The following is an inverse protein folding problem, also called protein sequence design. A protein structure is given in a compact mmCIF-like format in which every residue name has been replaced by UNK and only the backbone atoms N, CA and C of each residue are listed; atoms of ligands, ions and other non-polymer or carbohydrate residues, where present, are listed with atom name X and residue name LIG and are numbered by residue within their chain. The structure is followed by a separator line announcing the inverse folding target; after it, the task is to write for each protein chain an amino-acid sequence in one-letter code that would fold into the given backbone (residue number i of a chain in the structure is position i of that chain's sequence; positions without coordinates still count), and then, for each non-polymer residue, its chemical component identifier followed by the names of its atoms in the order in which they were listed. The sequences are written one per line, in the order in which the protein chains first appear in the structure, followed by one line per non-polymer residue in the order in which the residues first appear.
data_IF_272127909581
#
_entry.id   IF_272127909581
#
_cell.length_a   1.000
_cell.length_b   1.000
_cell.length_c   1.000
_cell.angle_alpha   90.00
_cell.angle_beta   90.00
_cell.angle_gamma   90.00
#
_symmetry.space_group_name_H-M   'P 1'
#
loop_
_entity.id
_entity.type
_entity.pdbx_description
1 polymer ?
#
# COMPACT_ATOMS: atom_id res chain seq x y z
N UNK A 1 3.06 4.88 -12.70
CA UNK A 1 1.96 4.70 -14.16
C UNK A 1 2.62 5.19 -15.33
N UNK A 2 2.03 4.25 -15.96
CA UNK A 2 2.34 4.19 -17.24
C UNK A 2 1.65 5.69 -18.07
N UNK A 3 1.67 6.06 -19.21
CA UNK A 3 1.28 7.12 -20.21
C UNK A 3 -0.17 6.65 -20.30
N UNK A 4 -0.49 7.75 -19.87
CA UNK A 4 -2.51 7.57 -19.69
C UNK A 4 -3.14 6.59 -19.84
N UNK A 5 -2.11 5.98 -18.74
CA UNK A 5 -3.16 4.95 -17.87
C UNK A 5 -3.72 5.27 -16.32
N UNK A 6 -4.65 5.23 -16.42
CA UNK A 6 -5.54 5.34 -15.49
C UNK A 6 -4.78 4.88 -13.64
N UNK A 7 -5.21 5.31 -12.68
CA UNK A 7 -4.46 4.79 -11.25
C UNK A 7 -4.94 3.24 -11.01
N UNK A 8 -6.24 3.28 -10.77
CA UNK A 8 -6.62 1.90 -10.49
C UNK A 8 -6.28 0.83 -11.75
N UNK A 9 -6.02 1.02 -13.02
CA UNK A 9 -5.25 0.56 -14.17
C UNK A 9 -3.89 -0.35 -13.73
N UNK A 10 -2.88 1.18 -13.40
CA UNK A 10 -1.50 1.17 -13.05
C UNK A 10 -1.51 -0.17 -11.78
N UNK A 11 -2.52 -0.13 -11.00
CA UNK A 11 -2.49 -1.00 -9.53
C UNK A 11 -2.44 -2.33 -10.02
N UNK A 12 -3.85 -2.39 -11.13
CA UNK A 12 -4.19 -4.14 -11.77
C UNK A 12 -2.88 -4.51 -12.29
N UNK A 13 -2.42 -3.62 -13.13
CA UNK A 13 -1.05 -4.38 -13.88
C UNK A 13 0.14 -4.73 -12.82
N UNK A 14 0.04 -3.79 -11.74
CA UNK A 14 1.78 -4.04 -11.34
C UNK A 14 1.47 -4.85 -9.86
N UNK A 15 -0.08 -5.04 -9.70
CA UNK A 15 0.14 -6.64 -8.84
C UNK A 15 0.05 -7.82 -9.84
N UNK A 16 -0.64 -7.46 -10.86
CA UNK A 16 -0.40 -8.93 -11.72
C UNK A 16 1.20 -9.31 -12.45
N UNK A 17 2.17 -8.22 -12.76
CA UNK A 17 3.39 -8.31 -12.92
C UNK A 17 3.93 -8.85 -12.13
N UNK A 18 3.70 -8.40 -10.42
CA UNK A 18 4.12 -8.98 -9.20
C UNK A 18 4.56 -9.63 -8.49
N UNK A 19 2.91 -10.20 -8.54
CA UNK A 19 2.43 -11.31 -7.77
C UNK A 19 1.70 -12.48 -8.86
N UNK A 20 1.13 -12.92 -9.90
CA UNK A 20 0.32 -13.00 -10.63
C UNK A 20 -1.24 -13.31 -10.55
N UNK A 21 -1.46 -12.14 -9.40
CA UNK A 21 -2.95 -11.66 -9.33
C UNK A 21 -3.31 -11.10 -10.15
N UNK A 22 -4.77 -11.59 -10.73
CA UNK A 22 -5.73 -10.60 -11.62
C UNK A 22 -6.67 -10.18 -10.32
N UNK A 23 -7.15 -8.77 -10.16
CA UNK A 23 -7.72 -8.08 -9.23
C UNK A 23 -8.55 -7.12 -9.76
N UNK A 24 -9.82 -7.03 -9.34
CA UNK A 24 -10.99 -6.36 -9.57
C UNK A 24 -11.71 -5.68 -8.12
N UNK A 25 -12.66 -4.75 -8.50
CA UNK A 25 -13.24 -3.76 -7.43
C UNK A 25 -12.50 -3.46 -6.83
N UNK A 26 -11.65 -2.50 -6.98
CA UNK A 26 -10.52 -2.02 -5.92
C UNK A 26 -11.16 -0.75 -5.56
N UNK A 27 -11.35 -0.87 -4.42
CA UNK A 27 -11.29 0.31 -3.33
C UNK A 27 -10.47 1.27 -2.89
N UNK A 28 -10.28 2.51 -3.21
CA UNK A 28 -9.88 3.62 -2.74
C UNK A 28 -9.85 3.83 -0.54
N UNK A 29 -9.02 3.47 -0.37
CA UNK A 29 -9.26 3.30 1.08
C UNK A 29 -8.83 5.08 1.87
N UNK A 30 -7.29 5.54 0.96
CA UNK A 30 -7.22 6.36 1.37
C UNK A 30 -5.51 6.69 0.46
N UNK A 31 -4.88 7.70 1.08
CA UNK A 31 -3.53 7.91 0.44
C UNK A 31 -2.72 8.12 1.86
N UNK A 32 -1.54 7.52 1.14
CA UNK A 32 -0.41 7.82 2.42
C UNK A 32 0.96 8.99 1.64
N UNK A 33 1.42 10.35 2.45
CA UNK A 33 2.32 11.16 2.16
C UNK A 33 3.34 11.27 2.61
N UNK A 34 4.80 11.34 2.24
CA UNK A 34 5.80 12.23 2.69
C UNK A 34 6.71 12.47 1.79
N UNK A 35 7.49 13.29 2.70
CA UNK A 35 8.43 14.34 1.45
C UNK A 35 9.59 13.72 1.73
N UNK A 36 10.60 13.74 0.38
CA UNK A 36 11.80 13.36 0.33
C UNK A 36 12.12 14.52 -0.59
N UNK A 37 13.39 15.09 -0.02
CA UNK A 37 13.92 16.18 -0.29
C UNK A 37 13.22 17.51 -1.04
N UNK A 38 12.30 17.58 -0.19
CA UNK A 38 11.10 18.75 -0.47
C UNK A 38 10.31 18.45 -1.73
N UNK A 39 10.55 16.86 -1.88
CA UNK A 39 9.60 16.60 -3.25
C UNK A 39 8.21 15.91 -2.24
N UNK A 40 6.95 16.00 -2.45
CA UNK A 40 5.69 15.91 -1.74
C UNK A 40 5.65 14.11 -2.38
N UNK A 41 5.76 13.08 -2.05
CA UNK A 41 5.38 12.15 -2.16
C UNK A 41 4.33 11.48 -1.89
N UNK A 42 3.18 10.81 -2.67
CA UNK A 42 1.92 10.42 -2.21
C UNK A 42 1.52 9.22 -2.97
N UNK A 43 1.62 8.24 -2.04
CA UNK A 43 0.49 6.88 -2.30
C UNK A 43 -0.55 6.79 -2.54
N UNK A 44 -1.41 6.19 -3.42
CA UNK A 44 -2.54 5.66 -3.02
C UNK A 44 -3.15 4.37 -2.54
N UNK A 45 -4.18 4.51 -1.54
CA UNK A 45 -3.88 3.10 -1.21
C UNK A 45 -5.25 2.18 -1.26
N UNK A 46 -5.27 1.04 -1.90
CA UNK A 46 -6.22 0.24 -2.30
C UNK A 46 -6.23 -0.99 -1.95
N UNK A 47 -7.86 -1.48 -1.43
CA UNK A 47 -7.91 -2.85 -1.04
C UNK A 47 -8.95 -3.33 -2.18
N UNK A 48 -9.16 -4.78 -2.06
CA UNK A 48 -10.08 -5.66 -2.58
C UNK A 48 -9.96 -7.26 -2.04
N UNK A 49 -11.53 -7.76 -2.38
CA UNK A 49 -11.11 -9.18 -1.68
C UNK A 49 -11.75 -9.62 -2.86
N UNK A 50 -11.78 -9.16 -4.34
CA UNK A 50 -11.84 -9.68 -5.33
C UNK A 50 -10.87 -10.17 -6.04
N UNK A 51 -10.18 -11.24 -6.22
CA UNK A 51 -9.13 -11.15 -7.04
C UNK A 51 -9.34 -13.11 -7.69
N UNK A 52 -8.29 -13.64 -8.71
CA UNK A 52 -7.87 -14.70 -9.15
C UNK A 52 -6.69 -14.65 -9.81
N UNK A 53 -6.48 -15.79 -9.44
CA UNK A 53 -4.96 -16.70 -10.28
C UNK A 53 -4.47 -17.01 -9.26
N UNK A 54 -3.25 -17.25 -9.37
CA UNK A 54 -2.68 -18.12 -8.25
C UNK A 54 -0.97 -16.87 -8.03
N UNK A 55 -0.84 -17.06 -6.45
CA UNK A 55 0.13 -16.47 -6.33
C UNK A 55 1.24 -16.40 -6.34
N UNK A 56 2.42 -15.81 -6.68
CA UNK A 56 4.01 -16.16 -7.69
C UNK A 56 4.86 -15.14 -7.00
N UNK A 57 6.01 -16.12 -6.81
CA UNK A 57 6.80 -15.06 -6.56
C UNK A 57 7.53 -14.40 -7.70
N UNK A 58 8.19 -13.12 -7.65
CA UNK A 58 8.95 -11.86 -8.98
C UNK A 58 10.41 -12.26 -8.80
N UNK A 59 11.07 -11.47 -9.26
CA UNK A 59 12.32 -11.04 -9.34
C UNK A 59 12.83 -10.53 -8.05
N UNK A 60 11.61 -9.79 -7.58
CA UNK A 60 11.99 -8.71 -6.47
C UNK A 60 11.72 -9.50 -5.27
N UNK A 61 11.22 -10.68 -4.94
CA UNK A 61 11.42 -11.70 -3.78
C UNK A 61 10.06 -12.44 -4.17
N UNK A 62 10.04 -12.88 -2.59
CA UNK A 62 8.98 -14.30 -2.79
C UNK A 62 7.73 -13.74 -1.80
N UNK A 63 6.84 -13.93 -2.69
CA UNK A 63 5.52 -13.47 -2.22
C UNK A 63 4.66 -14.58 -1.68
N UNK A 64 3.98 -13.70 -0.43
CA UNK A 64 3.24 -15.47 0.04
C UNK A 64 2.53 -14.62 1.22
N UNK A 65 1.25 -15.04 1.34
CA UNK A 65 -0.27 -15.00 1.84
C UNK A 65 0.36 -14.33 3.82
N UNK A 66 -0.33 -13.86 4.00
CA UNK A 66 -0.34 -13.39 5.54
C UNK A 66 -1.76 -13.41 6.23
N UNK A 67 -1.90 -14.20 7.18
CA UNK A 67 -3.47 -13.58 7.85
C UNK A 67 -3.22 -12.23 8.79
N UNK A 68 -4.12 -11.66 8.77
CA UNK A 68 -4.28 -10.20 9.39
C UNK A 68 -3.69 -10.64 10.91
N UNK A 69 -4.07 -11.22 11.56
CA UNK A 69 -4.11 -11.57 12.95
C UNK A 69 -2.88 -11.82 13.55
N UNK A 70 -1.86 -12.05 12.49
CA UNK A 70 -0.62 -12.61 12.55
C UNK A 70 0.65 -11.71 11.90
N UNK A 71 -0.05 -10.36 11.61
CA UNK A 71 0.98 -9.39 10.77
C UNK A 71 1.96 -8.86 11.64
N UNK A 72 1.95 -8.58 12.80
CA UNK A 72 2.67 -8.29 13.92
C UNK A 72 3.74 -9.27 14.52
N UNK A 73 3.59 -10.59 13.86
CA UNK A 73 4.69 -11.81 14.16
C UNK A 73 5.77 -11.38 13.36
N UNK A 74 5.65 -11.01 12.10
CA UNK A 74 6.21 -10.45 10.91
C UNK A 74 7.47 -9.23 11.61
N UNK A 75 8.58 -9.26 10.32
CA UNK A 75 9.26 -8.18 10.87
C UNK A 75 9.17 -7.12 9.83
N UNK A 76 8.34 -5.96 10.25
CA UNK A 76 7.77 -5.48 9.07
C UNK A 76 8.23 -3.50 9.10
N UNK A 77 8.23 -3.10 8.15
CA UNK A 77 9.28 -1.78 7.63
C UNK A 77 8.28 -0.73 8.24
N UNK A 78 9.05 0.78 8.54
CA UNK A 78 8.44 1.51 9.97
C UNK A 78 7.19 2.06 8.80
N UNK A 79 6.46 2.20 9.79
CA UNK A 79 5.40 3.31 9.21
C UNK A 79 4.53 2.24 8.99
N UNK A 80 4.52 0.46 8.66
CA UNK A 80 3.65 -0.31 7.95
C UNK A 80 2.36 -0.43 8.93
N UNK A 81 2.64 -0.69 10.20
CA UNK A 81 1.25 -0.66 11.28
C UNK A 81 0.29 0.77 10.95
N UNK A 82 0.91 2.04 10.51
CA UNK A 82 0.07 3.13 10.62
C UNK A 82 -0.64 2.78 9.21
N UNK A 83 -0.18 2.89 8.36
CA UNK A 83 -0.51 2.58 7.02
C UNK A 83 -1.68 1.49 6.91
N UNK A 84 -1.01 0.29 7.52
CA UNK A 84 -2.27 -0.75 7.72
C UNK A 84 -3.90 0.08 8.27
N UNK A 85 -3.63 1.00 9.21
CA UNK A 85 -4.60 1.31 9.85
C UNK A 85 -5.62 1.82 8.98
N UNK A 86 -5.18 2.88 7.69
CA UNK A 86 -5.73 3.14 6.57
C UNK A 86 -6.62 2.47 5.89
N UNK A 87 -5.78 1.18 5.46
CA UNK A 87 -6.82 0.17 5.04
C UNK A 87 -7.79 -0.46 6.01
N UNK A 88 -7.60 -1.02 6.98
CA UNK A 88 -8.88 -1.34 8.60
C UNK A 88 -9.34 -0.64 8.26
N UNK A 89 -9.14 0.97 8.72
CA UNK A 89 -10.86 1.97 9.50
C UNK A 89 -11.05 2.60 8.47
N UNK A 90 -12.65 2.75 8.24
CA UNK A 90 -13.25 3.53 7.00
C UNK A 90 -13.04 4.78 7.88
N UNK A 91 -13.16 5.20 8.82
CA UNK A 91 -12.90 6.77 9.59
C UNK A 91 -12.00 7.62 8.91
N UNK A 92 -10.71 6.48 8.62
CA UNK A 92 -9.35 7.15 8.60
C UNK A 92 -9.49 7.33 6.73
N UNK A 93 -8.54 8.26 6.17
CA UNK A 93 -8.23 8.04 4.83
C UNK A 93 -6.64 8.84 4.49
N UNK A 94 -5.72 9.00 5.28
CA UNK A 94 -4.91 9.98 5.13
C UNK A 94 -3.50 9.17 6.02
N UNK A 95 -2.70 8.82 5.91
CA UNK A 95 -1.36 8.83 6.84
C UNK A 95 -0.27 9.82 6.51
N UNK A 96 -0.31 11.11 6.95
CA UNK A 96 1.04 11.83 6.90
C UNK A 96 2.36 11.55 7.63
N UNK A 97 3.12 11.48 6.81
CA UNK A 97 4.44 10.93 7.35
C UNK A 97 5.54 12.31 6.96
N UNK A 98 6.14 12.99 8.36
CA UNK A 98 6.38 14.14 8.37
C UNK A 98 7.88 13.71 9.14
N UNK A 99 9.29 14.36 8.52
CA UNK A 99 10.52 14.00 9.46
C UNK A 99 11.20 15.11 9.54
N UNK A 100 11.32 15.64 10.44
CA UNK A 100 11.96 16.86 11.27
C UNK A 100 13.04 17.06 12.25
N UNK A 101 13.51 17.31 12.12
CA UNK A 101 14.98 17.29 12.76
C UNK A 101 15.48 15.85 13.71
N UNK A 102 15.20 15.13 12.69
CA UNK A 102 15.73 13.39 13.46
C UNK A 102 14.36 12.96 14.27
N UNK A 103 13.20 13.87 14.16
CA UNK A 103 12.29 13.12 14.68
C UNK A 103 11.44 12.60 13.47
N UNK A 104 10.42 11.76 13.90
CA UNK A 104 9.34 11.20 12.74
C UNK A 104 7.72 11.82 13.48
N UNK A 105 7.17 12.24 12.65
CA UNK A 105 5.89 12.97 13.04
C UNK A 105 4.78 12.27 11.82
N UNK A 106 3.53 11.22 12.87
CA UNK A 106 2.84 10.30 11.57
C UNK A 106 1.85 10.87 12.35
N UNK A 107 0.92 11.18 11.45
CA UNK A 107 -0.66 12.13 11.85
C UNK A 107 -1.56 10.58 10.71
N UNK A 108 -2.43 10.45 11.62
CA UNK A 108 -3.36 9.45 10.88
C UNK A 108 -5.00 10.27 10.78
N UNK A 109 -5.47 10.38 9.44
CA UNK A 109 -6.73 11.59 9.95
C UNK A 109 -7.87 10.74 9.20
#
# INVERSE_FOLDING_TARGET
LENMESIVDSVKREILEETGLIINNLSLCGVKQWFSDDIRNVCFLYKTCDYSGNLISSSEGDNFWIPLKKITSYKLSSGFLNMLDIFLNDDLSEYYHLRMNNEAIDTLK
#
